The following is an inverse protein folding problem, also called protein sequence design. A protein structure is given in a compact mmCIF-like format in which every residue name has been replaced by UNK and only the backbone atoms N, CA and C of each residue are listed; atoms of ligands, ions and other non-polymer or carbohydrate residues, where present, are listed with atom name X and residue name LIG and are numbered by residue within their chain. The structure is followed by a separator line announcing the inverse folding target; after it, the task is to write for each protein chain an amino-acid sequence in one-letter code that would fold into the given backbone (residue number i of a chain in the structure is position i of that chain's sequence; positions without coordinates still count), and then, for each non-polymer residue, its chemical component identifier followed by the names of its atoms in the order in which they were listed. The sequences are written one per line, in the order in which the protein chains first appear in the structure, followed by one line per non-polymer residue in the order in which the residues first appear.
data_IF_769887363610
#
_entry.id   IF_769887363610
#
_cell.length_a   1.000
_cell.length_b   1.000
_cell.length_c   1.000
_cell.angle_alpha   90.00
_cell.angle_beta   90.00
_cell.angle_gamma   90.00
#
_symmetry.space_group_name_H-M   'P 1'
#
loop_
_entity.id
_entity.type
_entity.pdbx_description
1 polymer ?
#
# COMPACT_ATOMS: atom_id res chain seq x y z
N UNK A 1 0.94 13.17 -12.05
CA UNK A 1 0.17 13.02 -10.31
C UNK A 1 0.29 11.34 -10.57
N UNK A 2 1.35 10.75 -10.01
CA UNK A 2 1.27 9.24 -9.74
C UNK A 2 0.26 8.82 -8.67
N UNK A 3 -0.85 8.23 -8.79
CA UNK A 3 -2.06 7.90 -7.65
C UNK A 3 -1.86 6.36 -7.27
N UNK A 4 -2.81 6.17 -6.56
CA UNK A 4 -2.49 4.62 -5.68
C UNK A 4 -2.60 3.63 -6.65
N UNK A 5 -3.29 3.50 -7.66
CA UNK A 5 -3.25 2.92 -8.65
C UNK A 5 -1.44 2.51 -9.44
N UNK A 6 -1.08 3.53 -9.66
CA UNK A 6 0.09 3.62 -10.38
C UNK A 6 1.28 2.88 -9.54
N UNK A 7 1.09 3.02 -7.80
CA UNK A 7 1.61 2.29 -6.48
C UNK A 7 1.38 1.08 -6.59
N UNK A 8 0.14 0.69 -7.02
CA UNK A 8 -0.14 -0.91 -7.20
C UNK A 8 0.73 -1.62 -8.14
N UNK A 9 0.35 -0.86 -9.19
CA UNK A 9 1.50 -1.49 -10.44
C UNK A 9 2.94 -1.64 -10.16
N UNK A 10 3.52 -0.32 -9.09
CA UNK A 10 4.76 -0.46 -9.29
C UNK A 10 5.30 -1.38 -7.81
N UNK A 11 4.04 -1.41 -7.30
CA UNK A 11 4.22 -2.62 -6.23
C UNK A 11 4.24 -3.88 -6.92
N UNK A 12 3.34 -4.09 -7.40
CA UNK A 12 3.41 -5.23 -8.55
C UNK A 12 4.68 -5.65 -8.95
N UNK A 13 5.27 -4.75 -9.53
CA UNK A 13 6.70 -5.06 -10.55
C UNK A 13 7.19 -5.06 -9.53
N UNK A 14 7.48 -4.43 -8.55
CA UNK A 14 8.91 -4.50 -7.58
C UNK A 14 8.24 -4.86 -6.26
N UNK A 15 8.76 -6.10 -5.75
CA UNK A 15 8.09 -7.04 -4.54
C UNK A 15 8.63 -6.21 -2.90
N UNK A 16 10.01 -5.29 -3.50
CA UNK A 16 10.46 -4.07 -2.33
C UNK A 16 9.34 -3.61 -1.71
N UNK A 17 8.37 -3.07 -2.90
CA UNK A 17 8.00 -1.63 -2.67
C UNK A 17 6.48 -1.95 -1.85
N UNK A 18 6.46 -3.45 -2.55
CA UNK A 18 4.76 -3.94 -1.87
C UNK A 18 5.38 -4.21 -0.17
N UNK A 19 6.64 -4.90 0.05
CA UNK A 19 6.85 -5.35 1.68
C UNK A 19 6.99 -4.49 2.29
N UNK A 20 7.62 -3.30 1.76
CA UNK A 20 7.80 -1.69 2.69
C UNK A 20 6.44 -0.97 3.24
N UNK A 21 5.32 -1.13 2.05
CA UNK A 21 4.08 -1.32 2.23
C UNK A 21 3.40 -1.67 3.06
N UNK A 22 3.60 -3.31 3.43
CA UNK A 22 2.79 -4.01 4.07
C UNK A 22 3.39 -3.65 5.51
N UNK A 23 4.67 -3.66 5.62
CA UNK A 23 5.22 -3.34 6.71
C UNK A 23 4.42 -2.07 7.10
N UNK A 24 4.60 -0.94 6.66
CA UNK A 24 4.52 0.49 6.93
C UNK A 24 2.62 0.31 7.36
N UNK A 25 1.57 -0.59 6.47
CA UNK A 25 -0.02 -0.55 6.80
C UNK A 25 -0.28 -1.63 7.97
N UNK A 26 1.23 -2.29 8.49
CA UNK A 26 0.77 -3.48 10.22
C UNK A 26 1.25 -2.87 10.71
N UNK A 27 2.34 -1.63 10.68
CA UNK A 27 2.94 -1.40 12.05
C UNK A 27 2.60 -0.01 12.25
N UNK A 28 1.70 1.18 11.47
CA UNK A 28 1.85 1.87 11.61
C UNK A 28 0.06 3.00 11.09
N UNK A 29 -0.20 3.95 11.33
CA UNK A 29 -1.84 4.29 11.12
C UNK A 29 -1.19 5.07 9.86
N UNK A 30 -2.88 5.50 9.19
CA UNK A 30 -2.62 5.51 8.31
C UNK A 30 -2.18 7.05 7.71
N UNK A 31 -1.94 8.02 8.74
CA UNK A 31 -0.84 9.65 8.18
C UNK A 31 0.36 9.11 8.43
N UNK A 32 1.14 8.05 8.79
CA UNK A 32 2.22 7.50 8.59
C UNK A 32 2.45 7.36 6.85
N UNK A 33 1.35 6.61 6.32
CA UNK A 33 1.80 5.65 5.51
C UNK A 33 1.00 7.16 4.02
N UNK A 34 -0.04 7.52 4.75
CA UNK A 34 -0.27 8.68 3.39
C UNK A 34 1.40 9.62 3.22
N UNK A 35 2.14 10.21 4.76
CA UNK A 35 3.65 10.43 4.32
C UNK A 35 4.35 10.15 3.23
N UNK A 36 4.26 8.45 3.37
CA UNK A 36 5.25 7.98 2.52
C UNK A 36 5.24 7.75 1.30
N UNK A 37 3.43 7.55 0.99
CA UNK A 37 3.13 8.48 0.01
C UNK A 37 4.02 9.57 -1.20
N UNK A 38 3.44 10.11 0.04
CA UNK A 38 4.57 11.69 -0.34
C UNK A 38 5.46 11.65 -0.52
N UNK A 39 6.41 11.25 0.18
CA UNK A 39 7.83 11.06 -0.13
C UNK A 39 7.89 10.16 -1.54
N UNK A 40 7.53 9.27 -1.75
CA UNK A 40 7.89 8.30 -2.65
C UNK A 40 7.21 9.17 -4.07
N UNK A 41 6.46 10.19 -3.75
CA UNK A 41 6.23 11.17 -5.22
C UNK A 41 4.85 10.61 -5.39
N UNK A 42 4.22 9.89 -5.04
CA UNK A 42 2.49 9.52 -4.90
C UNK A 42 1.63 10.29 -4.48
N UNK A 43 0.71 10.94 -4.73
CA UNK A 43 -0.39 11.75 -4.18
C UNK A 43 -1.30 10.71 -4.17
N UNK A 44 -1.66 10.01 -2.85
CA UNK A 44 -2.54 8.89 -2.39
C UNK A 44 -3.59 10.21 -0.70
N UNK A 45 -4.61 10.11 -1.43
CA UNK A 45 -5.43 10.67 -0.77
C UNK A 45 -5.55 10.16 0.80
N UNK A 46 -5.47 10.64 2.13
CA UNK A 46 -5.75 9.95 3.35
C UNK A 46 -6.90 9.20 3.18
N UNK A 47 -7.90 9.67 2.65
CA UNK A 47 -9.42 8.98 2.46
C UNK A 47 -8.77 6.95 1.98
N UNK A 48 -8.08 7.23 1.14
CA UNK A 48 -7.75 5.72 -0.04
C UNK A 48 -6.79 5.08 1.17
N UNK A 49 -5.88 5.69 1.75
CA UNK A 49 -4.82 5.21 3.30
C UNK A 49 -5.38 4.69 4.21
N UNK A 50 -6.90 5.06 4.51
CA UNK A 50 -7.69 4.77 5.48
C UNK A 50 -8.24 3.62 5.55
N UNK A 51 -8.79 3.75 4.07
CA UNK A 51 -9.92 2.06 3.20
C UNK A 51 -8.76 1.24 3.63
N UNK A 52 -7.34 1.33 3.18
CA UNK A 52 -6.44 0.11 3.07
C UNK A 52 -6.11 -0.57 4.51
N UNK A 53 -5.54 0.56 5.23
CA UNK A 53 -5.94 0.54 6.87
C UNK A 53 -6.94 -0.94 7.37
N UNK A 54 -8.33 -0.04 7.14
CA UNK A 54 -9.55 -0.70 7.54
C UNK A 54 -9.79 -1.96 6.74
N UNK A 55 -9.18 -1.88 5.71
CA UNK A 55 -9.61 -3.23 4.74
C UNK A 55 -8.05 -4.33 4.73
N UNK A 56 -7.31 -4.50 6.09
CA UNK A 56 -6.16 -4.27 6.20
C UNK A 56 -6.09 -6.04 6.65
N UNK A 57 -7.18 -6.33 6.84
CA UNK A 57 -7.35 -7.87 7.82
C UNK A 57 -8.44 -8.34 6.70
N UNK A 58 -8.41 -7.61 5.30
CA UNK A 58 -9.27 -7.95 4.09
C UNK A 58 -7.97 -8.41 3.46
N UNK A 59 -7.28 -7.40 3.11
CA UNK A 59 -6.16 -7.67 2.34
C UNK A 59 -5.14 -8.72 3.03
N UNK A 60 -4.88 -9.08 4.32
CA UNK A 60 -3.80 -10.00 4.95
C UNK A 60 -4.91 -11.22 4.50
N UNK A 61 -5.89 -11.28 4.94
CA UNK A 61 -7.06 -12.72 4.82
C UNK A 61 -7.01 -13.52 3.22
N UNK A 62 -6.98 -12.26 2.19
CA UNK A 62 -6.73 -12.83 0.91
C UNK A 62 -5.59 -12.11 0.17
N UNK A 63 -4.67 -12.93 0.40
CA UNK A 63 -3.81 -13.54 -1.21
C UNK A 63 -4.05 -12.76 -2.16
N UNK A 64 -3.01 -11.85 -2.42
CA UNK A 64 -2.90 -10.93 -3.22
C UNK A 64 -2.87 -11.44 -4.69
N UNK A 65 -3.07 -12.66 -4.70
CA UNK A 65 -2.80 -13.38 -5.96
C UNK A 65 -1.34 -13.88 -6.55
N UNK A 66 -0.51 -13.19 -5.74
CA UNK A 66 1.49 -12.86 -5.45
C UNK A 66 2.09 -14.32 -5.45
N UNK A 67 1.39 -15.82 -4.93
CA UNK A 67 2.34 -17.15 -5.19
C UNK A 67 1.85 -17.27 -6.47
N UNK A 68 3.55 -17.39 -7.14
CA UNK A 68 3.52 -18.63 -8.24
C UNK A 68 3.67 -19.98 -7.63
N UNK A 69 2.70 -20.66 -8.50
CA UNK A 69 1.83 -21.59 -8.58
C UNK A 69 2.89 -22.07 -9.84
#
# INVERSE_FOLDING_TARGET
MKNFIDFIIDAAKDSKLSDEFSSHVNESSHQTISSWFKEKGYDVHENECKKIIDNKDSLSSKNLGLYPY
#
